data_IF_564648920550
#
_entry.id   IF_564648920550
#
_cell.length_a   1.000
_cell.length_b   1.000
_cell.length_c   1.000
_cell.angle_alpha   90.00
_cell.angle_beta   90.00
_cell.angle_gamma   90.00
#
_symmetry.space_group_name_H-M   'P 1'
#
loop_
_entity.id
_entity.type
_entity.pdbx_description
1 polymer ?
#
# COMPACT_ATOMS: atom_id res chain seq x y z
N UNK A 1 -7.45 -44.72 0.76
CA UNK A 1 -7.19 -43.98 1.76
C UNK A 1 -6.19 -43.00 0.58
N UNK A 2 -6.88 -42.04 1.12
CA UNK A 2 -6.12 -40.34 0.31
C UNK A 2 -7.36 -39.35 1.37
N UNK A 3 -6.16 -38.88 1.74
CA UNK A 3 -6.56 -37.52 2.17
C UNK A 3 -6.67 -36.00 1.61
N UNK A 4 -8.56 -36.27 1.24
CA UNK A 4 -8.57 -34.66 0.61
C UNK A 4 -7.41 -33.74 0.83
N UNK A 5 -6.40 -32.91 0.35
CA UNK A 5 -5.90 -31.71 0.66
C UNK A 5 -7.19 -30.80 0.47
N UNK A 6 -8.03 -30.45 1.23
CA UNK A 6 -8.52 -28.78 0.93
C UNK A 6 -7.74 -28.13 1.90
N UNK A 7 -6.64 -27.42 0.92
CA UNK A 7 -6.12 -26.18 1.19
C UNK A 7 -7.28 -25.09 1.35
N UNK A 8 -7.71 -25.20 2.65
CA UNK A 8 -8.35 -23.66 3.28
C UNK A 8 -7.61 -22.73 2.57
N UNK A 9 -8.21 -22.53 1.86
CA UNK A 9 -8.12 -20.39 1.43
C UNK A 9 -8.15 -20.03 2.58
N UNK A 10 -6.96 -19.82 3.72
CA UNK A 10 -6.56 -18.50 4.75
C UNK A 10 -7.66 -17.27 4.17
N UNK A 11 -8.62 -16.48 4.42
CA UNK A 11 -8.91 -14.93 4.21
C UNK A 11 -7.31 -14.47 4.26
N UNK A 12 -6.81 -14.49 3.10
CA UNK A 12 -5.25 -13.68 2.72
C UNK A 12 -5.55 -12.31 3.53
N UNK A 13 -6.57 -11.72 3.47
CA UNK A 13 -7.09 -10.50 4.49
C UNK A 13 -7.54 -10.85 5.78
N UNK A 14 -7.59 -11.37 6.43
CA UNK A 14 -7.99 -11.46 7.87
C UNK A 14 -7.28 -10.13 9.01
N UNK A 15 -7.96 -9.56 9.22
CA UNK A 15 -8.09 -8.44 10.20
C UNK A 15 -6.45 -7.33 9.62
N UNK A 16 -6.27 -8.00 8.45
CA UNK A 16 -4.86 -6.85 8.42
C UNK A 16 -4.88 -5.46 7.94
N UNK A 17 -4.97 -4.57 8.90
CA UNK A 17 -4.74 -3.58 8.99
C UNK A 17 -4.37 -3.00 7.64
N UNK A 18 -4.84 -2.35 6.30
CA UNK A 18 -3.62 -1.35 5.42
C UNK A 18 -3.61 -0.08 5.56
N UNK A 19 -2.55 0.24 5.97
CA UNK A 19 -1.93 1.94 6.09
C UNK A 19 -1.31 2.08 4.36
N UNK A 20 -2.31 3.48 4.49
CA UNK A 20 -1.72 4.10 3.39
C UNK A 20 -1.31 5.60 3.76
N UNK A 21 -0.62 6.27 2.49
CA UNK A 21 -0.35 7.62 3.04
C UNK A 21 0.47 7.98 1.48
N UNK A 22 0.72 9.15 1.96
CA UNK A 22 1.83 10.50 0.71
C UNK A 22 3.27 10.63 1.34
N UNK A 23 4.30 11.02 0.29
CA UNK A 23 5.01 11.39 1.26
C UNK A 23 5.95 12.23 0.24
N UNK A 24 6.54 12.90 0.24
CA UNK A 24 7.63 13.56 -0.75
C UNK A 24 8.70 12.80 -0.78
N UNK A 25 9.39 12.32 -2.09
CA UNK A 25 10.67 11.93 -2.53
C UNK A 25 11.56 12.74 -2.20
N UNK A 26 12.86 12.68 -1.54
CA UNK A 26 13.33 14.21 -1.37
C UNK A 26 14.10 14.57 -2.55
N UNK A 27 14.95 13.36 -2.67
CA UNK A 27 15.67 13.74 -4.51
C UNK A 27 14.74 14.18 -5.75
N UNK A 28 13.98 13.40 -6.34
CA UNK A 28 13.31 13.60 -7.26
C UNK A 28 11.70 14.88 -7.08
N UNK A 29 11.83 15.22 -6.22
CA UNK A 29 10.60 16.01 -5.38
C UNK A 29 9.28 15.91 -5.76
N UNK A 30 9.02 14.31 -6.26
CA UNK A 30 7.43 13.47 -6.79
C UNK A 30 6.85 13.29 -5.29
N UNK A 31 5.61 13.59 -5.15
CA UNK A 31 5.10 13.13 -4.59
C UNK A 31 4.53 11.49 -3.95
N UNK A 32 4.70 10.45 -3.55
CA UNK A 32 4.59 9.18 -3.63
C UNK A 32 3.60 8.89 -2.62
N UNK A 33 2.57 7.94 -3.42
CA UNK A 33 1.37 6.96 -2.50
C UNK A 33 2.33 5.18 -2.34
N UNK A 34 2.30 5.25 -0.70
CA UNK A 34 2.77 4.16 0.01
C UNK A 34 1.85 3.72 0.23
N UNK A 35 2.24 2.39 0.79
CA UNK A 35 1.25 0.95 1.57
C UNK A 35 2.01 0.51 2.02
N UNK A 36 1.17 -0.32 3.27
CA UNK A 36 2.06 -1.17 4.28
C UNK A 36 1.03 -2.09 4.91
N UNK A 37 0.92 -3.59 5.06
CA UNK A 37 0.36 -4.13 5.85
C UNK A 37 0.78 -4.41 7.57
N UNK A 38 2.13 -4.42 7.42
CA UNK A 38 2.72 -4.58 8.49
C UNK A 38 3.45 -3.50 9.37
N UNK A 39 3.96 -2.30 8.54
CA UNK A 39 4.40 -1.22 9.25
C UNK A 39 5.73 -1.94 8.63
N UNK A 40 6.50 -2.82 8.38
CA UNK A 40 7.87 -2.92 8.12
C UNK A 40 8.01 -3.46 6.52
N UNK A 41 6.78 -3.47 5.79
CA UNK A 41 6.80 -3.86 4.51
C UNK A 41 6.34 -2.03 3.88
N UNK A 42 6.92 -1.50 4.22
CA UNK A 42 6.47 0.26 3.05
C UNK A 42 6.91 -0.21 1.93
N UNK A 43 5.72 0.15 1.02
CA UNK A 43 6.43 0.09 -0.53
C UNK A 43 5.46 1.37 -1.11
N UNK A 44 6.18 2.10 -2.24
CA UNK A 44 5.72 3.04 -2.90
C UNK A 44 5.05 2.27 -4.33
N UNK A 45 3.88 2.89 -4.54
CA UNK A 45 2.82 2.01 -5.45
C UNK A 45 2.41 3.46 -6.74
N UNK A 46 2.86 4.58 -6.22
CA UNK A 46 2.66 5.15 -7.75
C UNK A 46 3.20 6.83 -7.17
N UNK A 47 3.82 7.51 -8.30
CA UNK A 47 4.38 9.22 -7.89
C UNK A 47 3.91 10.04 -8.62
N UNK A 48 3.82 11.34 -7.89
CA UNK A 48 2.63 12.25 -9.08
C UNK A 48 3.55 13.80 -8.34
N UNK A 49 3.57 14.41 -9.45
CA UNK A 49 3.83 15.75 -9.33
C UNK A 49 3.27 16.77 -8.55
N UNK A 50 1.98 16.33 -8.67
CA UNK A 50 1.15 17.11 -7.43
C UNK A 50 0.78 15.85 -6.00
N UNK A 51 0.89 17.03 -5.19
CA UNK A 51 0.33 16.41 -3.66
C UNK A 51 -1.33 16.04 -3.71
N UNK A 52 -2.00 16.78 -4.40
CA UNK A 52 -3.10 16.25 -4.45
C UNK A 52 -3.46 15.24 -4.94
N UNK A 53 -2.76 14.45 -5.96
CA UNK A 53 -3.33 13.57 -6.82
C UNK A 53 -2.83 12.65 -5.76
N UNK A 54 -1.44 12.70 -5.65
CA UNK A 54 -0.97 11.60 -4.69
C UNK A 54 -2.01 11.19 -3.22
N UNK A 55 -2.96 12.17 -2.58
CA UNK A 55 -3.74 12.12 -1.76
C UNK A 55 -4.69 11.62 -2.25
N UNK A 56 -5.80 11.72 -3.29
CA UNK A 56 -6.95 11.24 -3.88
C UNK A 56 -6.22 9.73 -3.85
N UNK A 57 -4.89 9.07 -4.61
CA UNK A 57 -4.94 8.02 -4.76
C UNK A 57 -4.45 6.89 -3.69
N UNK A 58 -3.80 7.70 -2.76
CA UNK A 58 -4.23 7.27 -0.85
C UNK A 58 -5.28 6.81 -0.55
N UNK A 59 -6.35 7.97 -0.93
CA UNK A 59 -7.49 7.81 -0.39
C UNK A 59 -8.41 7.03 -0.91
N UNK A 60 -8.30 6.81 -2.42
CA UNK A 60 -8.68 5.71 -3.09
C UNK A 60 -8.35 4.27 -3.19
N UNK A 61 -7.21 4.21 -2.41
CA UNK A 61 -6.47 3.07 -1.63
C UNK A 61 -7.22 2.23 -0.27
N UNK A 62 -7.26 3.55 0.19
CA UNK A 62 -8.06 3.47 1.58
C UNK A 62 -9.56 2.95 1.92
N UNK A 63 -10.32 3.51 0.93
CA UNK A 63 -11.77 3.13 0.55
C UNK A 63 -11.83 1.82 -0.09
N UNK A 64 -11.00 1.78 -0.97
CA UNK A 64 -10.99 0.55 -1.55
C UNK A 64 -10.63 -1.08 -0.78
N UNK A 65 -10.04 -0.52 0.27
CA UNK A 65 -9.38 -1.54 1.15
C UNK A 65 -10.59 -1.62 2.53
N UNK A 66 -11.55 -0.78 2.82
CA UNK A 66 -12.68 -0.54 4.21
C UNK A 66 -14.05 -0.72 3.10
N UNK A 67 -13.78 -1.03 1.99
CA UNK A 67 -15.00 -1.67 1.30
C UNK A 67 -14.84 -3.05 0.91
N UNK A 68 -13.78 -3.85 1.15
CA UNK A 68 -13.53 -5.00 1.53
C UNK A 68 -13.64 -5.19 -0.25
N UNK A 69 -13.25 -4.43 -1.08
CA UNK A 69 -13.85 -4.60 -2.73
C UNK A 69 -12.79 -5.55 -2.98
N UNK A 70 -11.84 -5.93 -2.68
CA UNK A 70 -10.11 -6.74 -3.07
C UNK A 70 -10.15 -8.04 -2.11
N UNK A 71 -10.15 -9.54 -2.74
CA UNK A 71 -10.33 -10.40 -1.83
C UNK A 71 -9.49 -11.24 -2.25
N UNK A 72 -8.45 -11.30 -3.46
CA UNK A 72 -7.69 -11.97 -3.37
C UNK A 72 -5.92 -11.01 -4.21
N UNK A 73 -4.99 -11.23 -3.93
CA UNK A 73 -3.96 -10.72 -4.03
C UNK A 73 -3.97 -10.47 -5.81
N UNK A 74 -4.44 -11.11 -6.34
CA UNK A 74 -4.28 -10.86 -7.50
C UNK A 74 -5.60 -9.72 -7.87
N UNK A 75 -6.23 -9.36 -7.48
CA UNK A 75 -7.36 -7.92 -7.66
C UNK A 75 -6.86 -6.78 -6.77
N UNK A 76 -6.39 -7.14 -5.74
CA UNK A 76 -5.45 -5.91 -5.38
C UNK A 76 -3.99 -5.35 -6.31
N UNK A 77 -3.28 -6.63 -6.83
CA UNK A 77 -2.29 -6.44 -7.66
C UNK A 77 -2.91 -5.16 -8.91
N UNK A 78 -3.94 -5.97 -9.40
CA UNK A 78 -4.39 -5.43 -10.69
C UNK A 78 -5.04 -4.33 -10.40
N UNK A 79 -5.78 -3.83 -9.45
CA UNK A 79 -6.10 -2.37 -8.51
C UNK A 79 -4.83 -1.60 -8.75
N UNK A 80 -4.06 -1.76 -8.33
CA UNK A 80 -2.53 -1.28 -7.68
C UNK A 80 -2.28 -0.88 -9.28
N UNK A 81 -2.29 -1.36 -10.19
CA UNK A 81 -1.62 -1.49 -11.46
C UNK A 81 -2.23 -0.51 -12.47
N UNK A 82 -3.68 -0.15 -12.03
CA UNK A 82 -4.66 0.31 -12.71
C UNK A 82 -4.69 2.36 -11.94
N UNK A 83 -4.20 2.51 -11.22
CA UNK A 83 -3.65 3.58 -10.13
C UNK A 83 -3.01 4.63 -11.54
N UNK A 84 -3.04 5.74 -11.26
CA UNK A 84 -2.64 7.09 -11.97
C UNK A 84 -1.04 7.21 -11.55
N UNK A 85 -0.51 6.78 -12.50
CA UNK A 85 1.33 7.48 -11.74
C UNK A 85 1.68 8.46 -13.19
N UNK A 86 2.12 9.59 -12.66
CA UNK A 86 2.85 10.56 -13.79
C UNK A 86 4.06 10.37 -14.15
N UNK A 87 4.66 9.06 -13.32
CA UNK A 87 6.22 9.04 -13.51
C UNK A 87 6.66 7.56 -13.30
N UNK A 88 7.82 7.61 -13.29
CA UNK A 88 8.39 6.11 -11.98
C UNK A 88 8.42 6.49 -10.51
N UNK A 89 8.50 5.29 -10.24
CA UNK A 89 8.39 5.15 -8.66
C UNK A 89 9.46 5.02 -8.36
N UNK A 90 10.49 6.18 -7.40
CA UNK A 90 11.68 5.67 -6.82
C UNK A 90 12.01 5.48 -5.55
N UNK A 91 12.74 4.48 -5.53
CA UNK A 91 12.84 3.66 -4.13
C UNK A 91 13.07 4.80 -3.00
N UNK A 92 12.29 5.03 -1.90
CA UNK A 92 12.36 5.98 -0.98
C UNK A 92 13.93 5.76 -0.10
N UNK A 93 14.76 6.87 0.75
CA UNK A 93 15.72 6.70 1.28
C UNK A 93 15.07 5.83 2.76
N UNK A 94 16.23 4.70 3.35
CA UNK A 94 15.71 4.21 4.20
C UNK A 94 15.60 5.17 5.35
N UNK A 95 15.69 6.42 5.40
CA UNK A 95 15.55 6.75 6.79
C UNK A 95 13.84 7.12 6.96
N UNK A 96 13.54 7.66 5.83
CA UNK A 96 11.80 8.07 5.32
C UNK A 96 11.03 6.68 5.48
N UNK A 97 11.51 5.58 5.08
CA UNK A 97 10.90 4.27 5.47
C UNK A 97 11.00 3.92 7.08
N UNK A 98 12.12 4.49 7.68
CA UNK A 98 11.56 3.65 9.01
C UNK A 98 11.10 4.67 9.52
N UNK A 99 11.00 6.25 9.49
CA UNK A 99 9.95 7.00 9.71
C UNK A 99 8.63 6.81 9.19
N UNK A 100 7.97 6.38 8.24
CA UNK A 100 6.86 5.76 8.24
C UNK A 100 6.46 4.27 8.67
N UNK A 101 7.57 3.45 8.64
CA UNK A 101 7.35 2.32 9.65
C UNK A 101 7.27 2.75 11.00
N UNK A 102 7.68 3.66 11.63
CA UNK A 102 7.46 4.06 13.12
C UNK A 102 5.77 4.98 13.12
N UNK A 103 5.65 5.62 12.08
CA UNK A 103 4.19 6.00 12.23
C UNK A 103 2.84 4.73 12.32
N UNK A 104 3.43 4.29 11.20
CA UNK A 104 2.53 2.69 10.96
C UNK A 104 2.35 2.06 12.78
N UNK A 105 3.61 2.16 13.38
CA UNK A 105 3.89 0.75 14.38
C UNK A 105 3.26 2.29 15.40
N UNK A 106 3.11 3.61 15.52
CA UNK A 106 2.46 4.19 17.05
C UNK A 106 0.94 4.49 16.06
N UNK A 107 0.24 4.48 15.33
CA UNK A 107 -1.06 4.53 14.77
C UNK A 107 -1.98 3.00 15.15
N UNK A 108 -0.93 2.23 15.58
CA UNK A 108 -1.67 0.70 16.12
C UNK A 108 -1.62 0.90 17.72
N UNK A 109 -0.85 1.55 18.64
CA UNK A 109 -1.22 1.88 19.95
C UNK A 109 -2.34 2.40 20.10
#
# INVERSE_FOLDING_TARGET
MFKGFGRKKKPVLGDNELFTGITQHPVTGRWQTWISFTGNDIQCITAHNNQDDADKVARAIADAWREGKYKTSEETTAFIKSLPTDGPIDPLPQNIVMQLSKQVFNSRK
#
